data_IF_306177667880
#
_entry.id   IF_306177667880
#
_cell.length_a   1.000
_cell.length_b   1.000
_cell.length_c   1.000
_cell.angle_alpha   90.00
_cell.angle_beta   90.00
_cell.angle_gamma   90.00
#
_symmetry.space_group_name_H-M   'P 1'
#
loop_
_entity.id
_entity.type
_entity.pdbx_description
1 polymer ?
#
# COMPACT_ATOMS: atom_id res chain seq x y z
N UNK A 1 -13.81 34.39 -16.18
CA UNK A 1 -14.02 36.13 -16.72
C UNK A 1 -15.35 36.10 -16.78
N UNK A 2 -15.93 36.92 -15.51
CA UNK A 2 -16.04 38.26 -15.43
C UNK A 2 -17.56 38.97 -15.75
N UNK A 3 -18.60 39.03 -15.10
CA UNK A 3 -19.67 39.87 -15.37
C UNK A 3 -19.54 41.33 -15.46
N UNK A 4 -19.83 42.26 -16.26
CA UNK A 4 -20.70 43.56 -15.05
C UNK A 4 -21.90 43.91 -15.55
N UNK A 5 -23.04 43.82 -14.25
CA UNK A 5 -23.35 44.72 -13.43
C UNK A 5 -23.96 46.65 -15.00
N UNK A 6 -24.96 46.64 -14.16
CA UNK A 6 -25.54 46.97 -13.60
C UNK A 6 -27.04 47.74 -14.25
N UNK A 7 -28.43 47.64 -13.91
CA UNK A 7 -28.14 49.02 -12.80
C UNK A 7 -30.19 49.34 -12.30
N UNK A 8 -30.37 49.12 -11.24
CA UNK A 8 -31.72 49.82 -10.48
C UNK A 8 -32.78 50.92 -10.95
N UNK A 9 -34.59 50.28 -10.69
CA UNK A 9 -34.94 51.26 -10.63
C UNK A 9 -36.08 50.97 -9.13
N UNK A 10 -36.17 51.82 -8.11
CA UNK A 10 -37.58 51.61 -7.49
C UNK A 10 -38.60 52.01 -7.70
N UNK A 11 -39.52 51.41 -7.52
CA UNK A 11 -40.96 52.11 -7.55
C UNK A 11 -41.54 52.09 -5.95
N UNK A 12 -42.49 52.27 -5.87
CA UNK A 12 -43.21 52.60 -4.32
C UNK A 12 -44.66 52.34 -4.46
N UNK A 13 -45.76 52.31 -3.59
CA UNK A 13 -46.85 52.41 -3.69
C UNK A 13 -48.22 51.59 -3.93
N UNK A 14 -48.89 50.58 -3.76
CA UNK A 14 -49.79 50.93 -3.09
C UNK A 14 -50.29 49.63 -2.63
N UNK A 15 -51.36 50.01 -1.37
CA UNK A 15 -52.36 48.89 -0.73
C UNK A 15 -53.33 48.00 -1.69
N UNK A 16 -53.77 47.22 -1.49
CA UNK A 16 -54.84 46.60 -1.78
C UNK A 16 -55.74 45.61 -0.72
N UNK A 17 -56.19 45.40 0.20
CA UNK A 17 -56.60 44.24 1.26
C UNK A 17 -57.40 43.28 0.10
N UNK A 18 -57.10 42.13 0.63
CA UNK A 18 -57.43 41.13 -0.10
C UNK A 18 -57.67 39.60 0.83
N UNK A 19 -58.69 39.93 1.50
CA UNK A 19 -59.39 38.69 2.58
C UNK A 19 -59.34 38.02 1.97
N UNK A 20 -58.53 36.59 2.52
CA UNK A 20 -58.17 35.61 1.86
C UNK A 20 -59.19 34.22 2.78
N UNK A 21 -60.08 33.50 2.15
CA UNK A 21 -60.81 32.87 3.38
C UNK A 21 -59.40 31.29 3.37
N UNK A 22 -59.38 31.15 4.59
CA UNK A 22 -58.46 29.84 4.92
C UNK A 22 -59.31 28.89 5.12
N UNK A 23 -59.79 28.08 3.88
CA UNK A 23 -60.08 26.76 4.10
C UNK A 23 -59.51 26.26 4.67
N UNK A 24 -60.08 25.49 6.23
CA UNK A 24 -59.16 24.73 7.05
C UNK A 24 -59.07 23.07 6.31
N UNK A 25 -58.44 22.55 5.15
CA UNK A 25 -58.26 21.37 4.80
C UNK A 25 -57.93 20.31 6.46
N UNK A 26 -58.76 19.37 6.52
CA UNK A 26 -58.36 18.36 7.37
C UNK A 26 -57.67 17.48 6.52
N UNK A 27 -56.45 17.43 6.83
CA UNK A 27 -55.41 16.90 6.47
C UNK A 27 -55.71 15.57 7.72
N UNK A 28 -56.04 14.41 6.82
CA UNK A 28 -56.48 13.33 7.28
C UNK A 28 -54.50 12.58 8.02
N UNK A 29 -54.56 12.26 9.03
CA UNK A 29 -53.30 12.18 9.50
C UNK A 29 -53.51 10.60 8.98
N UNK A 30 -52.24 9.89 8.27
CA UNK A 30 -52.19 9.33 7.66
C UNK A 30 -51.77 8.03 9.34
N UNK A 31 -52.57 7.36 9.34
CA UNK A 31 -53.00 6.18 10.45
C UNK A 31 -51.76 5.27 10.13
N UNK A 32 -50.68 5.54 10.99
CA UNK A 32 -49.31 4.36 10.95
C UNK A 32 -49.77 3.11 11.00
N UNK A 33 -49.36 2.72 10.19
CA UNK A 33 -49.50 1.00 10.10
C UNK A 33 -49.26 0.47 11.20
N UNK A 34 -49.08 -0.49 12.06
CA UNK A 34 -49.52 -0.99 13.30
C UNK A 34 -47.63 -1.22 12.81
N UNK A 35 -46.59 -0.56 12.82
CA UNK A 35 -45.26 -0.66 13.64
C UNK A 35 -45.13 -2.21 13.35
N UNK A 36 -44.96 -3.16 12.85
CA UNK A 36 -45.06 -5.14 13.57
C UNK A 36 -43.60 -4.51 14.69
N UNK A 37 -44.08 -4.55 16.07
CA UNK A 37 -43.54 -4.19 17.16
C UNK A 37 -41.89 -5.40 16.86
N UNK A 38 -40.74 -4.56 17.03
CA UNK A 38 -39.57 -4.88 16.80
C UNK A 38 -39.35 -5.91 17.64
N UNK A 39 -39.04 -7.37 16.62
CA UNK A 39 -39.15 -8.39 17.63
C UNK A 39 -37.71 -9.01 18.32
N UNK A 40 -37.88 -9.41 19.60
CA UNK A 40 -36.89 -9.87 19.99
C UNK A 40 -35.11 -10.13 19.89
N UNK A 41 -34.63 -9.44 20.29
CA UNK A 41 -33.10 -9.56 19.50
C UNK A 41 -32.38 -8.25 18.72
N UNK A 42 -34.18 -6.88 18.65
CA UNK A 42 -33.16 -6.03 17.68
C UNK A 42 -33.74 -4.77 18.17
N UNK A 43 -32.98 -3.86 17.48
CA UNK A 43 -33.08 -2.64 17.66
C UNK A 43 -33.28 -1.26 16.59
N UNK A 44 -34.28 -0.72 17.09
CA UNK A 44 -34.71 0.54 16.13
C UNK A 44 -33.38 1.05 15.06
N UNK A 45 -33.72 1.45 13.82
CA UNK A 45 -32.33 1.91 12.84
C UNK A 45 -32.40 2.96 13.80
N UNK A 46 -31.06 3.56 12.84
CA UNK A 46 -31.01 5.29 13.30
C UNK A 46 -31.40 6.35 12.36
N UNK A 47 -31.81 5.53 11.43
CA UNK A 47 -32.52 6.50 10.49
C UNK A 47 -33.23 5.61 9.53
N UNK A 48 -34.38 5.80 8.88
CA UNK A 48 -35.43 5.19 7.74
C UNK A 48 -36.23 4.38 9.07
N UNK A 49 -37.63 4.18 8.68
CA UNK A 49 -38.51 3.44 9.63
C UNK A 49 -37.54 2.40 9.79
N UNK A 50 -38.13 1.09 10.95
CA UNK A 50 -37.88 0.06 10.94
C UNK A 50 -36.60 -0.77 11.86
N UNK A 51 -36.08 -1.73 11.85
CA UNK A 51 -35.37 -2.40 12.90
C UNK A 51 -34.21 -3.26 12.55
N UNK A 52 -33.27 -3.26 13.42
CA UNK A 52 -31.97 -4.42 12.56
C UNK A 52 -31.65 -5.22 14.03
N UNK A 53 -31.53 -6.43 13.74
CA UNK A 53 -31.08 -7.08 14.24
C UNK A 53 -29.76 -7.31 15.52
N UNK A 54 -30.03 -7.30 16.63
CA UNK A 54 -28.56 -7.04 17.73
C UNK A 54 -27.52 -7.64 17.21
N UNK A 55 -26.76 -7.08 17.51
CA UNK A 55 -24.98 -8.44 17.32
C UNK A 55 -25.38 -9.59 18.09
N UNK A 56 -25.11 -10.63 17.03
CA UNK A 56 -25.21 -12.04 17.70
C UNK A 56 -26.50 -12.62 17.09
N UNK A 57 -27.47 -11.78 16.32
CA UNK A 57 -28.30 -12.37 15.68
C UNK A 57 -28.24 -11.88 14.07
N UNK A 58 -29.29 -13.02 13.32
CA UNK A 58 -29.44 -12.26 11.91
C UNK A 58 -30.93 -12.30 11.71
N UNK A 59 -31.48 -11.42 10.70
CA UNK A 59 -33.06 -11.58 9.95
C UNK A 59 -33.28 -12.70 9.46
N UNK A 60 -34.49 -13.96 9.76
CA UNK A 60 -34.94 -14.62 9.49
C UNK A 60 -36.37 -14.42 9.30
N UNK A 61 -36.95 -14.60 7.78
CA UNK A 61 -38.49 -14.05 7.96
C UNK A 61 -38.46 -12.66 8.70
N UNK A 62 -39.35 -12.58 9.97
CA UNK A 62 -39.82 -11.08 10.29
C UNK A 62 -39.03 -11.26 12.02
N UNK A 63 -38.53 -12.32 12.07
CA UNK A 63 -37.28 -12.85 13.78
C UNK A 63 -35.93 -12.17 13.61
N UNK A 64 -35.46 -11.83 14.48
CA UNK A 64 -34.03 -11.96 14.81
C UNK A 64 -33.73 -13.54 15.55
N UNK A 65 -32.82 -14.18 14.45
CA UNK A 65 -32.68 -15.31 15.38
C UNK A 65 -31.05 -15.36 15.62
N UNK A 66 -30.44 -16.11 16.12
CA UNK A 66 -29.44 -16.23 17.02
C UNK A 66 -28.43 -16.91 15.61
N UNK A 67 -27.28 -16.64 15.74
CA UNK A 67 -26.18 -16.53 14.63
C UNK A 67 -26.10 -18.27 15.42
N UNK A 68 -25.89 -19.37 14.63
CA UNK A 68 -25.33 -20.21 15.16
C UNK A 68 -23.67 -20.47 14.39
N UNK A 69 -22.75 -21.00 15.52
CA UNK A 69 -21.38 -20.36 15.94
C UNK A 69 -21.02 -21.87 15.31
N UNK A 70 -20.03 -21.84 14.53
CA UNK A 70 -19.19 -23.21 13.81
C UNK A 70 -18.21 -23.37 15.22
N UNK A 71 -17.74 -24.53 15.26
CA UNK A 71 -16.36 -24.58 16.10
C UNK A 71 -15.32 -23.48 15.46
N UNK A 72 -14.66 -23.14 16.05
CA UNK A 72 -13.50 -22.12 15.79
C UNK A 72 -13.63 -20.86 15.19
N UNK A 73 -14.89 -20.67 15.30
CA UNK A 73 -15.83 -19.07 14.61
C UNK A 73 -15.97 -17.75 15.84
N UNK A 74 -16.11 -16.74 15.54
CA UNK A 74 -16.30 -15.65 16.31
C UNK A 74 -17.57 -14.55 15.53
N UNK A 75 -18.02 -13.92 16.56
CA UNK A 75 -18.94 -13.23 15.75
C UNK A 75 -18.44 -12.26 15.21
N UNK A 76 -18.51 -11.97 13.72
CA UNK A 76 -17.62 -10.58 12.72
C UNK A 76 -18.61 -9.01 13.14
N UNK A 77 -19.75 -9.30 13.88
CA UNK A 77 -20.43 -8.08 13.88
C UNK A 77 -21.08 -7.19 12.50
N UNK A 78 -20.46 -8.13 11.36
CA UNK A 78 -21.82 -7.76 10.29
C UNK A 78 -22.96 -8.12 10.10
N UNK A 79 -23.92 -7.14 9.63
CA UNK A 79 -25.24 -7.28 9.18
C UNK A 79 -25.47 -7.76 8.03
N UNK A 80 -24.13 -8.82 7.19
CA UNK A 80 -23.74 -8.88 6.02
C UNK A 80 -23.20 -10.62 5.69
N UNK A 81 -23.63 -11.31 4.80
CA UNK A 81 -22.90 -12.60 4.95
C UNK A 81 -23.17 -13.67 5.96
N UNK A 82 -22.27 -14.05 6.71
CA UNK A 82 -22.45 -15.63 7.90
C UNK A 82 -22.46 -14.46 9.52
N UNK A 83 -22.19 -13.33 9.17
CA UNK A 83 -22.04 -13.01 10.48
C UNK A 83 -20.98 -13.51 11.53
N UNK A 84 -19.91 -13.95 11.17
CA UNK A 84 -19.21 -14.67 11.94
C UNK A 84 -17.72 -15.36 11.12
N UNK A 85 -16.66 -15.02 11.35
CA UNK A 85 -15.25 -15.16 10.73
C UNK A 85 -14.69 -16.41 11.69
N UNK A 86 -13.85 -16.86 11.24
CA UNK A 86 -12.94 -17.82 11.51
C UNK A 86 -12.02 -17.63 12.56
N UNK A 87 -11.50 -18.10 14.14
CA UNK A 87 -10.41 -17.55 14.60
C UNK A 87 -8.87 -17.74 13.61
N UNK A 88 -7.77 -17.33 14.16
CA UNK A 88 -6.47 -17.24 13.95
C UNK A 88 -6.31 -18.58 13.82
N UNK A 89 -5.92 -19.14 12.19
CA UNK A 89 -5.34 -20.34 11.67
C UNK A 89 -6.43 -21.14 10.95
N UNK A 90 -7.37 -20.82 11.37
CA UNK A 90 -8.87 -21.39 10.34
C UNK A 90 -9.46 -20.75 9.44
N UNK A 91 -9.68 -21.37 8.24
CA UNK A 91 -10.36 -20.63 7.13
C UNK A 91 -11.54 -21.27 7.15
N UNK A 92 -12.75 -20.45 6.13
CA UNK A 92 -13.70 -20.76 5.74
C UNK A 92 -13.99 -22.15 4.85
N UNK A 93 -14.22 -23.20 5.49
CA UNK A 93 -14.65 -24.62 4.38
C UNK A 93 -16.01 -24.81 4.76
N UNK A 94 -16.89 -25.08 3.44
CA UNK A 94 -17.86 -25.97 3.94
C UNK A 94 -19.39 -25.26 4.97
N UNK A 95 -18.55 -24.11 5.24
CA UNK A 95 -19.98 -23.47 6.44
C UNK A 95 -19.50 -23.43 7.28
N UNK A 96 -17.93 -24.15 7.73
CA UNK A 96 -17.19 -24.72 9.21
C UNK A 96 -15.75 -23.49 8.98
N UNK A 97 -14.88 -24.03 10.08
CA UNK A 97 -13.85 -23.32 10.17
C UNK A 97 -13.01 -24.25 10.01
N UNK A 98 -12.42 -24.78 9.14
CA UNK A 98 -10.99 -25.69 9.23
C UNK A 98 -10.09 -25.44 9.77
N UNK A 99 -9.14 -25.96 10.37
CA UNK A 99 -7.92 -25.57 10.74
C UNK A 99 -6.65 -25.74 9.04
N UNK A 100 -6.68 -24.56 9.60
CA UNK A 100 -5.03 -24.49 7.77
C UNK A 100 -4.17 -25.50 7.98
N UNK A 101 -3.67 -26.11 7.59
CA UNK A 101 -2.57 -27.22 7.27
C UNK A 101 -1.32 -26.36 7.13
N UNK A 102 -0.37 -25.96 8.49
CA UNK A 102 0.85 -25.18 8.24
C UNK A 102 1.95 -26.33 7.87
N UNK A 103 2.78 -26.63 6.94
CA UNK A 103 3.69 -27.45 6.78
C UNK A 103 4.96 -26.98 7.65
N UNK A 104 5.63 -27.84 7.28
CA UNK A 104 7.28 -27.81 8.48
C UNK A 104 7.72 -26.58 7.92
N UNK A 105 8.78 -26.19 8.75
CA UNK A 105 9.40 -24.71 8.43
C UNK A 105 8.56 -23.32 7.18
N UNK A 106 7.56 -23.73 7.95
CA UNK A 106 6.35 -22.04 8.01
C UNK A 106 5.55 -22.08 8.89
N UNK A 107 5.03 -20.38 8.92
CA UNK A 107 4.45 -19.68 9.95
C UNK A 107 2.81 -19.19 9.30
N UNK A 108 2.19 -19.00 10.31
CA UNK A 108 0.94 -18.37 9.20
C UNK A 108 1.30 -16.55 9.31
N UNK A 109 0.56 -16.18 8.64
CA UNK A 109 0.99 -14.67 8.52
C UNK A 109 0.20 -14.04 9.32
N UNK A 110 0.21 -12.66 9.27
CA UNK A 110 -0.77 -11.72 9.99
C UNK A 110 -1.86 -12.07 9.82
N UNK A 111 -2.87 -12.21 8.79
CA UNK A 111 -3.86 -12.67 8.32
C UNK A 111 -4.46 -13.95 9.53
N UNK A 112 -3.49 -14.57 9.76
CA UNK A 112 -4.31 -15.80 10.36
C UNK A 112 -4.51 -17.09 9.02
N UNK A 113 -4.93 -16.22 7.49
CA UNK A 113 -5.98 -16.98 6.60
C UNK A 113 -4.52 -18.38 5.92
N UNK A 114 -3.53 -17.47 5.67
CA UNK A 114 -2.31 -17.77 4.90
C UNK A 114 -0.97 -18.24 5.64
N UNK A 115 -0.28 -19.08 5.32
CA UNK A 115 1.03 -19.43 5.52
C UNK A 115 2.21 -18.94 4.66
N UNK A 116 3.34 -18.93 5.53
CA UNK A 116 4.60 -18.22 4.34
C UNK A 116 5.47 -19.05 5.57
N UNK A 117 6.76 -19.42 4.10
CA UNK A 117 8.01 -20.19 5.00
C UNK A 117 8.56 -19.81 6.15
N UNK A 118 9.50 -20.65 6.81
CA UNK A 118 10.41 -19.40 7.54
C UNK A 118 11.93 -18.72 6.92
N UNK A 119 12.09 -18.18 7.58
CA UNK A 119 13.27 -17.38 6.67
C UNK A 119 14.43 -18.88 6.23
N UNK A 120 15.04 -18.69 5.31
CA UNK A 120 15.55 -19.87 4.35
C UNK A 120 14.93 -20.95 4.11
N UNK A 121 13.68 -20.02 3.91
CA UNK A 121 12.83 -21.76 2.78
C UNK A 121 11.64 -20.80 1.97
N UNK A 122 11.92 -21.27 1.02
CA UNK A 122 10.68 -21.06 -0.40
C UNK A 122 9.49 -22.20 -0.22
N UNK A 123 8.51 -21.56 -0.99
CA UNK A 123 7.30 -22.27 -1.37
C UNK A 123 7.72 -23.12 -2.75
N UNK A 124 7.40 -24.82 -2.29
CA UNK A 124 7.53 -25.77 -3.52
C UNK A 124 6.23 -26.39 -3.22
N UNK A 125 5.32 -26.25 -3.65
CA UNK A 125 4.06 -26.49 -3.51
C UNK A 125 2.61 -26.05 -2.38
N UNK A 126 3.03 -26.88 -2.17
CA UNK A 126 2.37 -27.43 -0.58
C UNK A 126 3.18 -27.42 0.73
N UNK A 127 4.31 -27.11 0.58
CA UNK A 127 5.72 -27.09 1.68
C UNK A 127 6.86 -25.51 1.34
N UNK A 128 7.43 -25.74 2.24
CA UNK A 128 8.50 -25.15 2.41
C UNK A 128 9.90 -25.98 2.61
N UNK A 129 10.79 -25.70 1.22
CA UNK A 129 12.03 -26.15 0.87
C UNK A 129 13.04 -25.50 1.02
N UNK A 130 14.32 -25.45 1.30
CA UNK A 130 15.18 -24.98 2.13
C UNK A 130 15.67 -24.41 0.64
N UNK A 131 16.10 -22.85 0.99
CA UNK A 131 16.79 -22.35 0.14
C UNK A 131 18.44 -22.63 0.38
N UNK A 132 18.79 -22.89 -1.27
CA UNK A 132 19.97 -23.25 -1.52
C UNK A 132 20.83 -21.79 -1.76
N UNK A 133 21.78 -21.51 -1.00
CA UNK A 133 22.94 -20.12 -0.80
C UNK A 133 23.73 -20.65 -1.34
N UNK A 134 24.56 -20.06 -2.51
CA UNK A 134 25.59 -20.65 -3.11
C UNK A 134 26.67 -19.39 -2.45
N UNK A 135 28.33 -19.98 -2.28
CA UNK A 135 29.04 -19.66 -1.98
C UNK A 135 29.32 -17.82 -2.27
N UNK A 136 29.70 -17.31 -1.43
CA UNK A 136 29.38 -15.68 -1.31
C UNK A 136 28.19 -15.08 -1.56
N UNK A 137 26.96 -15.59 -0.84
CA UNK A 137 25.58 -15.45 -0.58
C UNK A 137 25.43 -15.71 0.50
N UNK A 138 24.18 -14.78 1.28
CA UNK A 138 23.41 -14.87 2.34
C UNK A 138 22.17 -14.69 2.01
N UNK A 139 20.75 -15.01 2.89
CA UNK A 139 19.89 -14.92 2.67
C UNK A 139 19.43 -13.65 3.23
N UNK A 140 18.29 -13.00 2.55
CA UNK A 140 17.61 -12.18 2.77
C UNK A 140 16.29 -12.11 3.75
N UNK A 141 15.36 -11.51 4.17
CA UNK A 141 14.73 -11.51 4.61
C UNK A 141 13.56 -11.25 3.77
N UNK A 142 13.68 -11.25 2.38
CA UNK A 142 12.25 -11.23 1.77
C UNK A 142 12.06 -12.66 1.37
N UNK A 143 10.56 -12.88 1.73
CA UNK A 143 9.91 -13.91 1.41
C UNK A 143 9.40 -13.66 -0.21
N UNK A 144 9.99 -12.59 -1.22
CA UNK A 144 9.78 -12.86 -2.41
C UNK A 144 10.94 -12.96 -2.62
N UNK A 145 11.28 -13.44 -4.21
CA UNK A 145 12.50 -13.47 -5.29
C UNK A 145 13.05 -15.24 -4.71
N UNK A 146 14.26 -14.71 -4.81
CA UNK A 146 15.54 -16.37 -4.36
C UNK A 146 15.75 -16.36 -3.45
N UNK A 147 15.28 -15.36 -2.35
CA UNK A 147 15.64 -15.57 -1.23
C UNK A 147 17.26 -15.58 -0.30
N UNK A 148 17.43 -15.47 -1.06
CA UNK A 148 19.76 -15.09 -0.89
C UNK A 148 19.75 -13.83 -1.81
N UNK A 149 20.64 -12.79 -1.56
CA UNK A 149 21.32 -11.92 -2.23
C UNK A 149 23.14 -12.32 -2.24
N UNK A 150 23.85 -11.91 -3.27
CA UNK A 150 25.29 -11.51 -2.58
C UNK A 150 26.50 -10.79 -1.97
N UNK A 151 26.95 -11.45 -1.30
CA UNK A 151 28.00 -10.71 -0.39
C UNK A 151 28.73 -9.35 -1.44
N UNK A 152 29.21 -8.23 -0.77
CA UNK A 152 29.46 -7.36 -0.97
C UNK A 152 30.95 -7.85 -1.89
N UNK A 153 30.89 -7.40 -3.15
CA UNK A 153 32.01 -7.86 -4.17
C UNK A 153 31.87 -8.76 -4.89
N UNK A 154 30.44 -9.08 -5.17
CA UNK A 154 29.82 -9.97 -5.56
C UNK A 154 28.54 -10.05 -6.37
N UNK A 155 28.23 -10.76 -7.49
CA UNK A 155 26.76 -10.42 -8.10
C UNK A 155 26.26 -11.84 -8.40
N UNK A 156 24.69 -11.82 -8.33
CA UNK A 156 24.00 -13.04 -8.77
C UNK A 156 24.61 -12.83 -10.78
N UNK A 157 24.63 -14.45 -10.56
CA UNK A 157 25.00 -14.87 -12.06
C UNK A 157 24.26 -16.34 -11.79
N UNK A 158 22.99 -16.49 -13.00
CA UNK A 158 21.91 -17.73 -12.41
C UNK A 158 22.02 -17.66 -10.87
N UNK A 159 22.29 -19.29 -10.49
CA UNK A 159 21.97 -19.51 -9.03
C UNK A 159 24.07 -19.69 -8.57
N UNK A 160 24.05 -18.56 -9.26
CA UNK A 160 25.80 -18.46 -8.02
C UNK A 160 26.19 -16.96 -8.29
N UNK A 161 27.05 -16.49 -7.37
CA UNK A 161 27.61 -15.58 -7.09
C UNK A 161 29.16 -15.48 -7.44
N UNK A 162 29.18 -14.50 -8.32
CA UNK A 162 30.24 -14.22 -9.38
C UNK A 162 31.33 -13.07 -8.60
N UNK A 163 32.50 -13.23 -8.37
CA UNK A 163 33.48 -11.82 -7.93
C UNK A 163 33.09 -10.58 -9.26
N UNK A 164 33.04 -9.50 -8.75
CA UNK A 164 32.74 -8.34 -9.52
C UNK A 164 34.17 -8.23 -9.94
N UNK A 165 34.42 -8.04 -11.43
CA UNK A 165 35.66 -7.08 -11.52
C UNK A 165 35.70 -5.99 -11.22
N UNK A 166 36.84 -5.19 -10.67
CA UNK A 166 36.71 -4.23 -9.79
C UNK A 166 38.18 -3.19 -10.40
N UNK A 167 37.68 -2.71 -11.70
CA UNK A 167 39.11 -1.69 -12.44
C UNK A 167 40.47 -0.87 -11.41
N UNK A 168 41.28 -0.91 -11.69
CA UNK A 168 41.80 -0.04 -11.39
C UNK A 168 41.30 1.56 -11.05
N UNK A 169 41.76 2.27 -9.77
CA UNK A 169 40.96 3.85 -9.37
C UNK A 169 39.31 3.29 -9.16
N UNK A 170 38.86 2.13 -8.74
CA UNK A 170 37.45 2.12 -8.31
C UNK A 170 36.97 1.43 -7.17
N UNK A 171 35.99 1.50 -6.37
CA UNK A 171 35.90 0.95 -5.42
C UNK A 171 34.14 0.67 -5.94
N UNK A 172 34.18 -0.49 -4.70
CA UNK A 172 32.48 -1.19 -4.58
C UNK A 172 31.70 0.05 -4.59
N UNK A 173 30.31 -0.30 -4.28
CA UNK A 173 29.20 0.37 -3.59
C UNK A 173 28.64 -0.35 -3.26
N UNK A 174 27.53 -0.06 -2.50
CA UNK A 174 26.32 -0.57 -1.93
C UNK A 174 25.41 -0.61 -2.70
N UNK A 175 24.78 -0.44 -4.12
CA UNK A 175 24.17 -0.45 -4.85
C UNK A 175 23.98 -1.50 -5.02
N UNK A 176 22.86 -2.26 -4.86
CA UNK A 176 22.36 -3.85 -5.53
C UNK A 176 22.06 -3.80 -6.48
N UNK A 177 22.07 -2.54 -7.53
CA UNK A 177 21.71 -1.99 -8.91
C UNK A 177 22.51 -1.59 -9.56
N UNK A 178 23.14 -2.06 -11.09
CA UNK A 178 24.16 -1.46 -11.75
C UNK A 178 25.50 -2.49 -11.82
N UNK A 179 26.77 -2.10 -12.32
CA UNK A 179 27.91 -2.60 -11.89
C UNK A 179 28.61 -3.05 -10.56
N UNK A 180 28.04 -2.35 -9.61
CA UNK A 180 28.30 -2.30 -7.90
C UNK A 180 29.41 -2.04 -7.52
N UNK A 181 29.80 -1.36 -8.48
CA UNK A 181 31.15 -0.18 -7.96
C UNK A 181 31.31 1.01 -9.00
N UNK A 182 31.94 2.29 -8.53
CA UNK A 182 31.86 3.38 -8.98
C UNK A 182 33.53 3.66 -9.11
N UNK A 183 34.12 4.71 -10.01
CA UNK A 183 35.32 5.28 -9.26
C UNK A 183 35.19 5.99 -8.11
N UNK A 184 37.18 6.07 -8.37
CA UNK A 184 37.50 6.94 -7.25
C UNK A 184 37.19 8.66 -7.79
N UNK A 185 37.22 9.18 -6.72
CA UNK A 185 37.66 11.09 -6.88
C UNK A 185 38.80 11.54 -7.80
N UNK A 186 38.43 11.78 -8.66
CA UNK A 186 39.29 12.14 -9.65
C UNK A 186 39.33 11.36 -10.98
N UNK A 187 38.42 10.29 -11.23
CA UNK A 187 38.22 9.29 -12.03
C UNK A 187 36.68 9.11 -12.75
N UNK A 188 36.43 8.71 -13.88
CA UNK A 188 35.13 8.84 -14.69
C UNK A 188 34.74 7.42 -15.23
N UNK A 189 33.75 6.94 -15.15
CA UNK A 189 33.38 5.62 -15.42
C UNK A 189 33.75 5.85 -17.19
N UNK A 190 34.24 5.10 -17.62
CA UNK A 190 34.12 5.04 -19.28
C UNK A 190 34.32 3.33 -19.70
N UNK A 191 33.34 3.10 -20.16
CA UNK A 191 32.92 0.97 -20.13
C UNK A 191 33.33 0.56 -18.72
N UNK A 192 34.08 -0.36 -19.01
CA UNK A 192 34.43 -1.29 -17.89
C UNK A 192 35.76 -0.52 -17.00
N UNK A 193 36.29 0.31 -17.03
CA UNK A 193 37.21 1.28 -16.70
C UNK A 193 36.80 2.44 -15.78
N UNK A 194 37.92 2.89 -15.22
CA UNK A 194 38.02 4.16 -14.70
C UNK A 194 39.19 5.03 -15.39
N UNK A 195 38.53 6.23 -15.99
CA UNK A 195 39.77 6.79 -16.69
C UNK A 195 39.79 8.19 -15.84
N UNK A 196 41.28 8.60 -15.44
CA UNK A 196 41.52 9.51 -14.91
C UNK A 196 40.67 11.05 -16.00
N UNK A 197 40.17 11.93 -14.98
CA UNK A 197 40.15 13.28 -15.02
C UNK A 197 40.67 13.99 -15.90
N UNK A 198 41.08 14.44 -17.07
CA UNK A 198 42.22 15.75 -17.07
C UNK A 198 41.71 17.39 -16.95
N UNK A 199 42.47 17.58 -15.85
CA UNK A 199 42.18 18.92 -15.32
C UNK A 199 42.89 20.07 -16.29
N UNK A 200 42.16 20.75 -16.90
CA UNK A 200 42.67 21.81 -17.90
C UNK A 200 42.67 23.11 -16.71
N UNK A 201 44.12 24.35 -17.55
CA UNK A 201 44.75 24.79 -16.48
C UNK A 201 43.68 25.65 -15.76
N UNK A 202 43.56 26.42 -14.53
CA UNK A 202 42.56 26.77 -13.57
C UNK A 202 41.01 26.43 -13.23
N UNK A 203 40.81 24.74 -13.48
CA UNK A 203 40.09 24.10 -13.37
C UNK A 203 40.63 23.00 -11.48
N UNK A 204 39.49 22.82 -10.97
CA UNK A 204 39.30 21.68 -9.98
C UNK A 204 38.61 20.81 -10.20
N UNK A 205 38.23 19.75 -9.58
CA UNK A 205 37.52 18.56 -9.79
C UNK A 205 35.90 19.29 -9.05
N UNK A 206 35.34 18.79 -9.77
CA UNK A 206 33.64 19.10 -9.38
C UNK A 206 33.38 18.43 -8.02
N UNK A 207 31.81 18.68 -7.75
CA UNK A 207 31.58 17.82 -6.48
C UNK A 207 31.64 16.64 -6.62
N UNK A 208 30.70 15.96 -7.71
CA UNK A 208 30.69 14.53 -7.96
C UNK A 208 32.12 13.82 -8.26
N UNK A 209 33.06 14.31 -8.21
CA UNK A 209 34.45 14.09 -8.18
C UNK A 209 34.39 13.57 -10.16
N UNK A 210 33.85 13.70 -10.78
CA UNK A 210 33.89 12.60 -12.26
C UNK A 210 33.79 13.36 -13.04
N UNK A 211 34.25 14.72 -12.92
CA UNK A 211 34.92 15.68 -13.97
C UNK A 211 35.16 17.12 -13.50
N UNK A 212 34.87 18.12 -14.27
CA UNK A 212 35.86 19.48 -13.78
C UNK A 212 35.01 20.87 -13.32
N UNK A 213 35.00 21.94 -12.91
CA UNK A 213 34.76 23.09 -12.99
C UNK A 213 36.18 24.21 -13.13
N UNK A 214 35.85 24.96 -13.79
CA UNK A 214 36.55 26.55 -13.86
C UNK A 214 36.62 27.20 -12.46
N UNK A 215 37.70 27.37 -11.83
CA UNK A 215 38.20 28.22 -10.96
C UNK A 215 37.83 29.85 -10.65
N UNK A 216 36.77 30.16 -9.63
CA UNK A 216 36.60 31.27 -9.83
C UNK A 216 37.76 32.43 -10.22
N UNK A 217 37.67 33.75 -10.91
CA UNK A 217 37.04 33.98 -12.22
C UNK A 217 36.65 33.23 -13.36
N UNK A 218 37.53 32.15 -14.02
CA UNK A 218 37.85 32.34 -15.22
C UNK A 218 36.47 31.31 -15.45
N UNK A 219 35.77 31.20 -16.76
CA UNK A 219 34.62 30.54 -17.78
C UNK A 219 34.88 29.73 -18.00
N UNK A 220 34.57 28.15 -18.42
CA UNK A 220 33.97 27.55 -19.16
C UNK A 220 34.12 27.77 -20.59
N UNK A 221 35.13 27.69 -21.61
CA UNK A 221 35.11 27.98 -23.20
C UNK A 221 35.33 26.49 -23.78
N UNK A 222 34.91 25.68 -23.89
CA UNK A 222 34.97 24.29 -24.59
C UNK A 222 35.69 23.17 -23.38
N UNK A 223 37.23 22.79 -23.90
CA UNK A 223 37.68 21.96 -23.00
C UNK A 223 38.84 23.01 -22.20
N UNK A 224 38.47 23.88 -22.30
CA UNK A 224 39.48 24.93 -21.20
C UNK A 224 38.79 26.30 -20.22
N UNK A 225 39.82 26.61 -19.45
CA UNK A 225 38.86 27.24 -18.58
C UNK A 225 39.51 28.67 -19.36
N UNK A 226 38.90 30.25 -19.51
CA UNK A 226 39.12 31.16 -19.91
C UNK A 226 39.28 32.50 -19.07
N UNK A 227 39.67 33.64 -18.82
CA UNK A 227 39.21 34.44 -18.04
C UNK A 227 37.98 35.14 -18.70
N UNK A 228 37.55 35.82 -18.28
CA UNK A 228 36.29 36.64 -18.25
C UNK A 228 36.62 37.58 -19.20
#
# INVERSE_FOLDING_TARGET
MTSPHAALRRWLHLIVAGTLMMAAGTATAQTSTPISAAPENSSARAYGGGWNCDAGFREIGKKCEAIRLPENAYLSGGAYGSGWDCHYGYRLENNACALIPVPANAFLDSSGTRWQCDRGYSTAGNLCAPIKVPENGYLTSSNSGIGWACDRGFRATGSKCLPINLPANAYLTNSGSGTGWTCERGYRVRGEVCDEVTLPEFAHLNSSGDGWQCNRPYRQAGARCVAP
#
